data_IF_538881903549
#
_entry.id   IF_538881903549
#
_cell.length_a   1.000
_cell.length_b   1.000
_cell.length_c   1.000
_cell.angle_alpha   90.00
_cell.angle_beta   90.00
_cell.angle_gamma   90.00
#
_symmetry.space_group_name_H-M   'P 1'
#
loop_
_entity.id
_entity.type
_entity.pdbx_description
1 polymer ?
#
# COMPACT_ATOMS: atom_id res chain seq x y z
N UNK A 1 -30.08 -6.66 -20.89
CA UNK A 1 -30.01 -7.48 -19.83
C UNK A 1 -28.57 -7.92 -18.98
N UNK A 2 -27.99 -6.97 -18.00
CA UNK A 2 -27.01 -6.96 -17.60
C UNK A 2 -27.25 -8.17 -16.12
N UNK A 3 -26.47 -9.00 -16.23
CA UNK A 3 -26.26 -10.08 -15.34
C UNK A 3 -26.43 -9.59 -13.61
N UNK A 4 -27.29 -10.21 -12.85
CA UNK A 4 -27.55 -10.09 -11.59
C UNK A 4 -26.70 -10.26 -10.84
N UNK A 5 -25.11 -9.88 -11.19
CA UNK A 5 -23.99 -10.25 -10.29
C UNK A 5 -24.66 -9.71 -8.65
N UNK A 6 -24.49 -10.99 -7.90
CA UNK A 6 -25.08 -10.87 -6.55
C UNK A 6 -23.96 -10.10 -5.55
N UNK A 7 -24.47 -8.56 -5.26
CA UNK A 7 -23.19 -7.87 -4.73
C UNK A 7 -23.11 -8.63 -3.54
N UNK A 8 -23.48 -9.35 -3.02
CA UNK A 8 -23.12 -10.17 -1.89
C UNK A 8 -22.01 -10.99 -2.39
N UNK A 9 -21.65 -11.88 -3.23
CA UNK A 9 -20.62 -12.24 -3.75
C UNK A 9 -19.32 -11.16 -4.17
N UNK A 10 -19.52 -10.21 -4.23
CA UNK A 10 -18.57 -9.38 -4.21
C UNK A 10 -18.00 -8.44 -3.04
N UNK A 11 -19.04 -8.33 -2.04
CA UNK A 11 -18.86 -7.67 -0.64
C UNK A 11 -17.93 -9.34 -0.09
N UNK A 12 -17.89 -10.02 0.51
CA UNK A 12 -17.51 -11.13 0.81
C UNK A 12 -16.12 -11.34 -0.15
N UNK A 13 -15.67 -11.11 -1.15
CA UNK A 13 -14.44 -10.81 -1.99
C UNK A 13 -14.03 -10.09 -1.25
N UNK A 14 -14.13 -8.76 -1.15
CA UNK A 14 -13.34 -7.40 -0.69
C UNK A 14 -13.24 -7.99 1.03
N UNK A 15 -14.07 -8.25 1.82
CA UNK A 15 -14.03 -8.78 3.31
C UNK A 15 -12.52 -10.03 3.06
N UNK A 16 -12.67 -11.06 2.11
CA UNK A 16 -11.55 -12.02 2.20
C UNK A 16 -10.42 -11.37 1.68
N UNK A 17 -10.24 -10.42 1.13
CA UNK A 17 -8.69 -9.68 0.36
C UNK A 17 -8.43 -8.68 1.31
N UNK A 18 -9.16 -7.83 2.04
CA UNK A 18 -9.12 -7.05 2.86
C UNK A 18 -8.25 -7.36 4.23
N UNK A 19 -8.88 -8.92 5.01
CA UNK A 19 -8.23 -9.91 5.72
C UNK A 19 -6.84 -10.42 5.18
N UNK A 20 -6.89 -10.78 4.13
CA UNK A 20 -5.16 -11.32 3.83
C UNK A 20 -4.42 -9.71 3.61
N UNK A 21 -4.85 -8.60 3.23
CA UNK A 21 -4.18 -7.77 2.94
C UNK A 21 -3.90 -6.99 4.52
N UNK A 22 -4.75 -7.15 5.45
CA UNK A 22 -4.44 -7.14 6.76
C UNK A 22 -3.37 -7.83 7.54
N UNK A 23 -3.70 -9.01 7.52
CA UNK A 23 -1.86 -10.29 8.01
C UNK A 23 -0.81 -9.34 7.14
N UNK A 24 -1.10 -9.37 5.57
CA UNK A 24 0.10 -9.07 5.35
C UNK A 24 1.23 -7.45 5.63
N UNK A 25 -0.05 -6.64 6.75
CA UNK A 25 0.41 -5.33 7.13
C UNK A 25 0.98 -5.84 8.59
N UNK A 26 -0.02 -6.78 9.48
CA UNK A 26 0.75 -7.19 10.94
C UNK A 26 1.94 -8.16 10.51
N UNK A 27 2.34 -8.90 9.43
CA UNK A 27 3.51 -9.82 9.19
C UNK A 27 4.53 -8.63 8.39
N UNK A 28 4.53 -7.69 7.71
CA UNK A 28 5.94 -7.02 7.21
C UNK A 28 5.72 -5.59 6.91
N UNK A 29 4.43 -5.23 7.60
CA UNK A 29 4.61 -3.49 8.05
C UNK A 29 4.57 -2.86 9.40
N UNK A 30 4.86 -4.03 9.93
CA UNK A 30 4.64 -3.99 11.92
C UNK A 30 5.52 -2.74 12.03
N UNK A 31 6.64 -2.43 11.79
CA UNK A 31 7.50 -0.75 11.92
C UNK A 31 6.64 0.12 11.21
N UNK A 32 5.48 0.70 10.45
CA UNK A 32 4.54 1.35 9.68
C UNK A 32 3.74 1.69 11.02
N UNK A 33 3.01 0.55 11.78
CA UNK A 33 2.15 0.73 12.70
C UNK A 33 2.68 0.63 13.89
N UNK A 34 4.27 1.14 14.20
CA UNK A 34 4.68 1.35 15.64
C UNK A 34 4.51 0.08 16.61
N UNK A 35 5.07 -0.77 15.84
CA UNK A 35 5.63 -2.34 16.35
C UNK A 35 7.36 -2.66 16.23
N UNK A 36 7.67 -2.79 17.66
CA UNK A 36 8.91 -3.06 17.09
C UNK A 36 9.52 -4.54 16.63
N UNK A 37 8.46 -5.67 16.75
CA UNK A 37 8.55 -6.72 16.01
C UNK A 37 7.13 -6.92 15.65
N UNK A 38 7.43 -8.16 14.34
CA UNK A 38 6.00 -8.97 13.82
C UNK A 38 5.13 -9.59 14.52
N UNK A 39 3.86 -9.06 14.14
CA UNK A 39 2.91 -10.17 15.02
C UNK A 39 2.71 -11.53 14.54
N UNK A 40 3.09 -11.96 13.33
CA UNK A 40 3.09 -12.80 12.46
C UNK A 40 4.58 -13.26 11.73
N UNK A 41 4.99 -14.25 12.19
CA UNK A 41 6.31 -14.71 11.60
C UNK A 41 5.77 -14.78 9.85
N UNK A 42 5.91 -14.87 9.09
CA UNK A 42 5.40 -15.02 7.79
C UNK A 42 7.01 -15.09 6.91
N UNK A 43 7.13 -15.84 6.06
CA UNK A 43 8.62 -16.04 5.39
C UNK A 43 8.56 -14.65 4.18
N UNK A 44 9.87 -14.26 4.31
CA UNK A 44 10.12 -13.19 3.17
C UNK A 44 9.82 -13.53 1.96
N UNK A 45 9.54 -13.99 1.32
CA UNK A 45 9.18 -14.57 0.04
C UNK A 45 7.74 -14.60 -0.11
N UNK A 46 6.82 -14.53 0.83
CA UNK A 46 5.63 -14.04 0.51
C UNK A 46 5.19 -12.67 0.82
N UNK A 47 6.21 -11.66 1.01
CA UNK A 47 5.99 -10.35 0.76
C UNK A 47 5.66 -9.74 -0.14
N UNK A 48 6.04 -10.38 -1.22
CA UNK A 48 6.06 -9.70 -2.53
C UNK A 48 4.69 -9.99 -2.82
N UNK A 49 3.74 -11.17 -2.79
CA UNK A 49 2.48 -11.85 -2.93
C UNK A 49 1.59 -10.77 -1.86
N UNK A 50 1.61 -10.46 -1.01
CA UNK A 50 1.05 -9.06 0.08
C UNK A 50 0.95 -8.24 -0.49
N UNK A 51 2.38 -7.40 -1.02
CA UNK A 51 2.49 -6.14 -1.71
C UNK A 51 1.53 -6.17 -2.71
N UNK A 52 1.60 -7.12 -3.64
CA UNK A 52 0.63 -7.50 -4.94
C UNK A 52 -0.70 -7.74 -4.43
N UNK A 53 -1.06 -7.99 -3.49
CA UNK A 53 -2.76 -7.99 -2.77
C UNK A 53 -3.39 -6.48 -2.99
N UNK A 54 -2.58 -5.56 -3.14
CA UNK A 54 -3.17 -4.04 -2.79
C UNK A 54 -3.75 -3.96 -4.55
N UNK A 55 -3.54 -4.65 -5.84
CA UNK A 55 -4.06 -4.32 -7.37
C UNK A 55 -5.74 -4.86 -7.37
N UNK A 56 -5.49 -6.23 -7.16
CA UNK A 56 -6.57 -7.03 -6.94
C UNK A 56 -7.84 -6.34 -6.30
N UNK A 57 -7.24 -6.01 -4.72
CA UNK A 57 -8.15 -5.26 -3.56
C UNK A 57 -8.76 -3.87 -4.07
N UNK A 58 -8.28 -3.43 -5.17
CA UNK A 58 -8.40 -1.87 -5.78
C UNK A 58 -9.38 -2.23 -6.73
N UNK A 59 -9.07 -3.37 -7.28
CA UNK A 59 -10.11 -3.54 -8.67
C UNK A 59 -11.36 -3.79 -8.14
N UNK A 60 -11.61 -5.07 -6.84
CA UNK A 60 -13.05 -5.29 -6.23
C UNK A 60 -13.27 -4.13 -5.59
N UNK A 61 -12.78 -2.87 -4.80
CA UNK A 61 -12.93 -1.46 -4.37
C UNK A 61 -14.18 -1.10 -5.59
N UNK A 62 -13.17 -0.60 -6.70
CA UNK A 62 -13.69 -0.05 -8.08
C UNK A 62 -15.06 -0.64 -8.39
N UNK A 63 -15.27 -1.82 -8.90
CA UNK A 63 -16.10 -2.72 -9.24
C UNK A 63 -17.69 -2.60 -8.49
N UNK A 64 -17.44 -3.09 -6.85
CA UNK A 64 -17.97 -2.88 -6.60
C UNK A 64 -19.12 -1.39 -5.97
N UNK A 65 -18.16 -0.17 -5.88
CA UNK A 65 -18.65 1.37 -6.48
C UNK A 65 -19.24 1.34 -7.40
N UNK A 66 -18.98 0.82 -8.35
CA UNK A 66 -19.16 1.03 -9.78
C UNK A 66 -20.72 0.42 -9.97
N UNK A 67 -20.82 -1.35 -9.18
CA UNK A 67 -22.22 -1.42 -9.26
C UNK A 67 -23.22 -0.99 -7.94
N UNK A 68 -22.91 -0.06 -7.28
CA UNK A 68 -23.42 0.64 -6.35
C UNK A 68 -23.81 2.01 -6.86
N UNK A 69 -23.00 2.63 -7.57
CA UNK A 69 -23.38 3.94 -8.64
C UNK A 69 -24.50 3.79 -9.06
N UNK A 70 -24.43 2.28 -10.02
CA UNK A 70 -25.42 2.26 -10.82
C UNK A 70 -27.06 2.16 -10.40
N UNK A 71 -26.84 1.56 -9.29
CA UNK A 71 -28.24 1.09 -7.90
C UNK A 71 -29.01 2.50 -7.70
N UNK A 72 -27.92 3.50 -7.69
CA UNK A 72 -28.33 4.74 -6.97
C UNK A 72 -29.03 6.05 -7.99
N UNK A 73 -27.80 5.79 -9.31
CA UNK A 73 -28.29 6.89 -10.57
C UNK A 73 -27.97 8.12 -10.02
N UNK A 74 -27.83 8.74 -8.67
CA UNK A 74 -27.06 9.70 -8.05
C UNK A 74 -25.98 10.24 -7.81
N UNK A 75 -25.30 11.22 -8.35
CA UNK A 75 -24.13 11.46 -7.58
C UNK A 75 -24.18 11.58 -5.71
N UNK A 76 -24.94 12.84 -5.71
CA UNK A 76 -24.74 13.34 -4.08
C UNK A 76 -25.19 12.03 -3.21
N UNK A 77 -26.23 12.06 -3.75
CA UNK A 77 -27.01 10.56 -2.66
C UNK A 77 -25.88 9.07 -2.35
N UNK A 78 -24.95 9.34 -3.81
CA UNK A 78 -24.28 8.08 -4.08
C UNK A 78 -22.81 8.42 -2.96
N UNK A 79 -22.38 9.53 -3.34
CA UNK A 79 -21.34 9.99 -2.28
C UNK A 79 -21.15 10.26 -0.66
N UNK A 80 -22.95 10.67 -0.31
CA UNK A 80 -23.03 10.47 0.65
C UNK A 80 -23.16 9.15 1.81
N UNK A 81 -23.87 8.08 0.54
CA UNK A 81 -24.19 6.75 1.19
C UNK A 81 -22.73 6.12 1.42
N UNK A 82 -22.18 6.58 0.21
CA UNK A 82 -20.69 4.92 -0.09
C UNK A 82 -19.44 6.26 0.47
N UNK A 83 -19.16 7.14 1.43
CA UNK A 83 -18.46 8.03 1.84
C UNK A 83 -17.30 6.78 2.00
N UNK A 84 -17.29 6.46 2.89
CA UNK A 84 -16.36 5.54 3.48
C UNK A 84 -15.48 4.21 2.21
N UNK A 85 -16.70 3.76 1.84
CA UNK A 85 -15.62 2.86 0.25
C UNK A 85 -14.93 4.07 -0.55
N UNK A 86 -15.66 5.27 -1.09
CA UNK A 86 -14.85 5.43 -1.71
C UNK A 86 -13.59 6.36 -0.89
N UNK A 87 -13.52 6.77 0.25
CA UNK A 87 -12.35 6.93 1.15
C UNK A 87 -11.35 6.13 1.15
N UNK A 88 -11.90 5.06 1.51
CA UNK A 88 -10.91 3.52 1.10
C UNK A 88 -10.01 3.33 -0.17
N UNK A 89 -10.85 3.39 -0.94
CA UNK A 89 -10.50 3.54 -2.53
C UNK A 89 -8.80 4.26 -2.59
N UNK A 90 -9.05 5.68 -2.09
CA UNK A 90 -8.42 6.26 -2.55
C UNK A 90 -7.53 6.38 -1.59
N UNK A 91 -7.38 5.63 -0.34
CA UNK A 91 -6.58 5.98 0.71
C UNK A 91 -5.52 4.53 0.53
N UNK A 92 -6.37 3.45 0.04
CA UNK A 92 -5.33 2.57 0.21
C UNK A 92 -4.27 2.71 -1.28
N UNK A 93 -4.23 3.03 -2.34
CA UNK A 93 -3.00 3.36 -2.88
C UNK A 93 -2.39 4.33 -2.77
N UNK A 94 -2.62 5.42 -1.96
CA UNK A 94 -2.25 6.47 -1.32
C UNK A 94 -1.16 6.44 -0.43
N UNK A 95 -1.56 5.00 0.34
CA UNK A 95 -0.40 4.33 1.27
C UNK A 95 0.46 3.75 0.62
N UNK A 96 -0.33 2.47 -0.34
CA UNK A 96 0.95 2.35 -0.86
C UNK A 96 2.18 3.25 -1.22
N UNK A 97 1.35 3.96 -2.33
CA UNK A 97 2.97 5.31 -3.00
C UNK A 97 3.51 5.74 -1.74
N UNK A 98 2.89 5.94 -0.72
CA UNK A 98 3.52 7.17 0.78
C UNK A 98 4.77 5.96 0.99
N UNK A 99 4.61 4.89 1.26
CA UNK A 99 5.47 4.21 1.30
C UNK A 99 6.97 3.79 0.49
N UNK A 100 6.88 3.95 -0.85
CA UNK A 100 7.99 3.99 -1.88
C UNK A 100 8.38 5.03 -1.75
N UNK A 101 7.80 6.53 -1.12
CA UNK A 101 8.54 7.87 -1.14
C UNK A 101 9.40 8.14 0.28
N UNK A 102 8.85 7.10 1.53
CA UNK A 102 10.03 6.98 2.30
C UNK A 102 11.29 6.16 1.98
N UNK A 103 10.81 5.19 1.29
CA UNK A 103 11.88 4.31 0.17
C UNK A 103 13.17 5.16 -0.35
N UNK A 104 12.53 5.76 -1.16
CA UNK A 104 13.05 6.79 -2.25
C UNK A 104 14.27 7.92 -0.92
N UNK A 105 13.36 8.67 -0.29
CA UNK A 105 14.08 9.32 0.31
C UNK A 105 14.96 8.75 1.84
N UNK A 106 15.05 7.60 1.83
CA UNK A 106 15.77 6.76 2.84
C UNK A 106 17.21 6.60 1.81
N UNK A 107 16.74 6.42 0.54
CA UNK A 107 17.77 6.35 -0.34
C UNK A 107 18.70 7.21 -0.87
N UNK A 108 18.02 7.96 -1.25
CA UNK A 108 18.52 9.54 -1.41
C UNK A 108 19.67 9.92 -0.59
N UNK A 109 19.21 9.87 0.77
CA UNK A 109 20.00 9.78 2.25
C UNK A 109 21.36 9.19 2.15
N UNK A 110 21.01 7.65 2.00
CA UNK A 110 22.02 7.00 2.44
C UNK A 110 23.36 7.41 1.20
N UNK A 111 22.60 7.22 -0.07
CA UNK A 111 23.40 8.00 -1.16
C UNK A 111 24.02 9.57 -1.05
N UNK A 112 23.75 10.17 -0.41
CA UNK A 112 24.00 11.34 -0.41
C UNK A 112 25.23 11.39 0.94
N UNK A 113 24.79 10.61 2.20
CA UNK A 113 26.31 10.09 2.65
C UNK A 113 27.26 9.28 2.76
N UNK A 114 26.80 8.38 1.51
CA UNK A 114 28.10 7.75 0.91
C UNK A 114 28.56 8.66 -0.11
N UNK A 115 27.89 9.53 -0.62
CA UNK A 115 28.89 10.55 -1.73
C UNK A 115 29.72 11.34 -0.60
N UNK A 116 29.37 11.01 0.22
CA UNK A 116 30.19 12.12 1.36
C UNK A 116 31.39 11.40 2.50
N UNK A 117 31.14 10.64 2.47
CA UNK A 117 32.21 9.61 3.30
C UNK A 117 33.01 9.10 1.82
N UNK A 118 32.51 8.97 0.66
CA UNK A 118 33.32 8.72 -0.34
C UNK A 118 34.34 10.08 -0.81
N UNK A 119 33.96 11.75 -0.72
CA UNK A 119 34.57 12.69 -0.72
C UNK A 119 35.63 12.92 0.52
N UNK A 120 35.25 12.57 1.59
CA UNK A 120 36.07 12.40 2.98
C UNK A 120 37.38 11.80 2.79
N UNK A 121 36.56 10.34 2.56
CA UNK A 121 37.95 9.02 2.24
C UNK A 121 38.93 9.85 0.86
N UNK A 122 38.41 10.62 0.21
CA UNK A 122 39.25 10.74 -1.32
C UNK A 122 40.20 11.79 -0.75
N UNK A 123 39.72 13.22 0.05
CA UNK A 123 40.60 13.66 0.67
C UNK A 123 41.10 13.56 1.54
N UNK A 124 41.22 12.33 2.49
CA UNK A 124 42.46 12.17 3.43
C UNK A 124 43.32 11.46 2.89
N UNK A 125 42.99 10.99 1.83
CA UNK A 125 43.84 9.62 0.96
C UNK A 125 44.69 11.12 0.04
N UNK A 126 44.09 12.21 -0.46
CA UNK A 126 44.85 13.49 -0.96
C UNK A 126 45.91 13.40 -0.12
N UNK A 127 45.90 13.80 1.53
CA UNK A 127 46.52 14.49 2.42
C UNK A 127 47.49 13.75 2.88
N UNK A 128 47.41 12.28 3.06
CA UNK A 128 47.98 11.41 3.38
C UNK A 128 49.48 11.17 2.43
N UNK A 129 49.28 11.55 1.01
CA UNK A 129 50.03 10.85 0.08
C UNK A 129 50.73 12.08 -0.31
N UNK A 130 50.95 13.75 0.49
CA UNK A 130 51.79 14.48 0.45
C UNK A 130 52.90 14.83 1.79
#
# INVERSE_FOLDING_TARGET
MFQKFDSKFVDYAIIGVVLLFFIGILAFEYKTIGLSEPLLLIPIEWKSFFDGLIWPLVVLLILDLVLKYKKVNDPKKFVKKYWIDIVMLILIPIFSAFKFLKIGLSLIKKLKTAKMSAKALHKTKKVVKK
#
